data_IF_218469474785
#
_entry.id   IF_218469474785
#
_cell.length_a   1.000
_cell.length_b   1.000
_cell.length_c   1.000
_cell.angle_alpha   90.00
_cell.angle_beta   90.00
_cell.angle_gamma   90.00
#
_symmetry.space_group_name_H-M   'P 1'
#
loop_
_entity.id
_entity.type
_entity.pdbx_description
1 polymer ?
#
# COMPACT_ATOMS: atom_id res chain seq x y z
N UNK A 1 6.64 13.15 24.14
CA UNK A 1 7.66 11.53 23.71
C UNK A 1 7.50 11.10 22.45
N UNK A 2 8.76 10.99 21.53
CA UNK A 2 9.05 10.90 20.40
C UNK A 2 7.88 9.99 19.46
N UNK A 3 8.59 8.77 20.40
CA UNK A 3 7.67 7.88 20.20
C UNK A 3 6.41 7.69 20.06
N UNK A 4 5.47 8.26 20.57
CA UNK A 4 4.47 8.28 20.66
C UNK A 4 4.14 8.85 19.75
N UNK A 5 4.31 10.12 19.79
CA UNK A 5 3.91 11.02 18.66
C UNK A 5 4.32 10.48 17.11
N UNK A 6 5.40 9.52 17.11
CA UNK A 6 5.63 8.76 15.93
C UNK A 6 4.40 8.02 15.28
N UNK A 7 4.44 6.99 16.65
CA UNK A 7 3.06 5.98 16.65
C UNK A 7 1.89 6.94 16.12
N UNK A 8 1.41 7.65 16.58
CA UNK A 8 0.41 8.48 16.27
C UNK A 8 0.29 8.91 15.40
N UNK A 9 1.11 9.45 14.44
CA UNK A 9 1.36 10.29 13.42
C UNK A 9 1.06 9.05 12.41
N UNK A 10 1.95 7.84 12.30
CA UNK A 10 1.63 6.85 11.39
C UNK A 10 0.29 6.12 11.48
N UNK A 11 -0.24 6.26 12.44
CA UNK A 11 -1.49 5.86 12.53
C UNK A 11 -2.83 6.60 11.58
N UNK A 12 -2.63 8.17 12.12
CA UNK A 12 -3.37 8.67 11.21
C UNK A 12 -3.06 8.11 10.00
N UNK A 13 -1.73 8.19 9.49
CA UNK A 13 -1.50 8.31 7.95
C UNK A 13 -2.08 6.85 7.46
N UNK A 14 -1.97 5.78 8.31
CA UNK A 14 -2.66 4.62 8.05
C UNK A 14 -3.77 4.65 7.49
N UNK A 15 -4.97 5.33 8.38
CA UNK A 15 -6.23 5.81 8.55
C UNK A 15 -6.39 6.28 7.05
N UNK A 16 -5.91 7.54 6.78
CA UNK A 16 -6.14 8.12 5.36
C UNK A 16 -5.64 7.66 4.00
N UNK A 17 -4.61 6.84 4.51
CA UNK A 17 -4.28 6.29 3.12
C UNK A 17 -4.96 5.04 2.54
N UNK A 18 -5.98 4.29 3.64
CA UNK A 18 -7.03 3.34 3.72
C UNK A 18 -8.15 3.90 3.27
N UNK A 19 -8.80 4.89 3.70
CA UNK A 19 -9.57 6.25 2.70
C UNK A 19 -9.35 6.24 1.32
N UNK A 20 -8.29 6.83 1.52
CA UNK A 20 -7.90 7.26 -0.25
C UNK A 20 -8.11 6.27 -1.00
N UNK A 21 -7.38 4.74 -0.49
CA UNK A 21 -7.89 3.30 -1.35
C UNK A 21 -9.16 2.93 -1.49
N UNK A 22 -9.85 3.76 -0.48
CA UNK A 22 -11.31 3.00 -0.90
C UNK A 22 -12.04 4.38 -1.32
N UNK A 23 -11.72 5.19 -1.73
CA UNK A 23 -12.33 6.45 -2.19
C UNK A 23 -12.64 6.21 -3.88
N UNK A 24 -11.67 5.92 -4.48
CA UNK A 24 -11.45 5.68 -5.93
C UNK A 24 -12.28 4.67 -6.02
N UNK A 25 -12.19 3.68 -5.51
CA UNK A 25 -12.93 2.35 -5.75
C UNK A 25 -14.76 2.64 -5.72
N UNK A 26 -14.84 2.79 -4.62
CA UNK A 26 -15.89 3.20 -4.18
C UNK A 26 -16.81 4.04 -5.27
N UNK A 27 -16.01 5.05 -5.91
CA UNK A 27 -16.63 6.15 -6.98
C UNK A 27 -16.84 5.33 -7.98
N UNK A 28 -15.81 4.16 -8.74
CA UNK A 28 -15.84 3.58 -9.74
C UNK A 28 -16.88 2.63 -9.69
N UNK A 29 -17.40 2.27 -8.57
CA UNK A 29 -18.42 1.72 -8.62
C UNK A 29 -19.92 1.98 -8.58
N UNK A 30 -19.81 3.14 -8.09
CA UNK A 30 -20.88 4.02 -7.60
C UNK A 30 -21.30 4.85 -8.93
N UNK A 31 -20.51 5.29 -9.68
CA UNK A 31 -20.71 5.96 -11.35
C UNK A 31 -20.67 4.33 -12.31
N UNK A 32 -20.96 3.45 -12.19
CA UNK A 32 -20.89 2.41 -13.30
C UNK A 32 -20.22 2.79 -14.18
N UNK A 33 -19.30 2.53 -13.96
CA UNK A 33 -17.68 2.24 -15.20
C UNK A 33 -17.28 1.39 -15.47
N UNK A 34 -16.65 1.14 -16.69
CA UNK A 34 -16.31 -0.25 -17.17
C UNK A 34 -15.93 -0.93 -16.03
N UNK A 35 -15.96 -2.47 -16.36
CA UNK A 35 -15.08 -3.29 -15.11
C UNK A 35 -13.53 -2.90 -15.16
N UNK A 36 -12.94 -3.47 -14.26
CA UNK A 36 -11.50 -3.32 -14.10
C UNK A 36 -11.04 -4.29 -15.12
N UNK A 37 -10.12 -4.01 -15.92
CA UNK A 37 -9.20 -4.82 -16.85
C UNK A 37 -8.56 -6.36 -15.85
N UNK A 38 -9.22 -7.37 -16.71
CA UNK A 38 -8.71 -8.66 -15.80
C UNK A 38 -7.10 -8.58 -15.73
N UNK A 39 -5.92 -7.58 -16.90
CA UNK A 39 -4.66 -7.77 -16.67
C UNK A 39 -4.39 -7.05 -15.63
N UNK A 40 -5.47 -5.83 -15.26
CA UNK A 40 -5.10 -4.89 -14.01
C UNK A 40 -5.16 -6.01 -12.72
N UNK A 41 -6.04 -6.45 -12.75
CA UNK A 41 -6.73 -7.14 -11.59
C UNK A 41 -5.40 -8.35 -11.46
N UNK A 42 -5.21 -8.95 -12.42
CA UNK A 42 -4.07 -10.02 -12.26
C UNK A 42 -2.45 -9.43 -11.85
N UNK A 43 -2.36 -7.91 -12.79
CA UNK A 43 -0.68 -7.18 -11.73
C UNK A 43 -1.15 -7.28 -10.43
N UNK A 44 -2.29 -6.68 -10.21
CA UNK A 44 -2.59 -6.14 -8.68
C UNK A 44 -2.32 -6.95 -7.92
N UNK A 45 -2.96 -8.56 -7.75
CA UNK A 45 -3.49 -9.70 -7.33
C UNK A 45 -1.59 -9.74 -6.67
N UNK A 46 -0.70 -9.94 -6.84
CA UNK A 46 0.38 -10.41 -6.49
C UNK A 46 0.99 -9.26 -5.09
N UNK A 47 0.90 -7.57 -5.47
CA UNK A 47 0.78 -7.03 -4.92
C UNK A 47 0.02 -6.46 -3.34
N UNK A 48 -0.99 -6.72 -3.57
CA UNK A 48 -2.50 -7.16 -2.98
C UNK A 48 -1.88 -8.03 -1.50
N UNK A 49 -1.57 -9.58 -2.23
CA UNK A 49 -1.24 -10.28 -1.12
C UNK A 49 0.13 -10.38 -0.18
N UNK A 50 0.44 -9.21 -1.36
CA UNK A 50 2.28 -9.14 -0.67
C UNK A 50 2.37 -7.93 0.60
N UNK A 51 1.15 -6.91 0.18
CA UNK A 51 0.89 -6.12 1.45
C UNK A 51 0.15 -6.66 2.46
N UNK A 52 -1.05 -7.82 2.05
CA UNK A 52 -1.55 -8.47 3.16
C UNK A 52 -0.46 -9.19 4.19
N UNK A 53 0.15 -9.99 3.45
CA UNK A 53 1.40 -10.85 4.71
C UNK A 53 1.90 -9.62 5.36
N UNK A 54 2.64 -8.21 4.85
CA UNK A 54 3.38 -7.75 5.02
C UNK A 54 2.62 -6.87 6.98
N UNK A 55 0.98 -7.22 6.40
CA UNK A 55 0.73 -6.62 7.49
C UNK A 55 -0.15 -7.94 9.01
N UNK A 56 0.28 -8.89 8.29
CA UNK A 56 0.01 -9.79 9.39
C UNK A 56 0.89 -9.97 9.83
N UNK A 57 2.12 -10.17 9.35
CA UNK A 57 3.76 -9.73 9.67
C UNK A 57 3.75 -8.67 11.16
N UNK A 58 3.61 -7.22 10.78
CA UNK A 58 3.75 -6.47 11.63
C UNK A 58 3.03 -6.36 12.73
N UNK A 59 1.33 -6.80 12.65
CA UNK A 59 0.29 -7.24 13.41
C UNK A 59 0.96 -8.64 14.25
N UNK A 60 1.51 -9.41 13.87
CA UNK A 60 2.34 -10.69 15.05
C UNK A 60 3.16 -10.22 15.67
N UNK A 61 4.40 -9.45 14.68
CA UNK A 61 5.47 -8.76 15.78
C UNK A 61 4.86 -7.38 17.05
N UNK A 62 3.82 -7.00 16.64
CA UNK A 62 3.18 -6.33 17.59
C UNK A 62 2.51 -6.88 18.73
N UNK A 63 1.78 -8.16 18.66
CA UNK A 63 0.92 -8.72 19.67
C UNK A 63 1.70 -9.79 20.11
N UNK A 64 2.88 -10.10 19.88
CA UNK A 64 4.30 -11.02 20.85
C UNK A 64 5.03 -9.70 21.37
N UNK A 65 5.02 -8.56 21.03
CA UNK A 65 6.21 -7.75 21.32
C UNK A 65 7.72 -8.05 21.05
N UNK A 66 7.40 -9.19 19.58
CA UNK A 66 9.43 -9.60 19.52
C UNK A 66 9.28 -8.38 18.23
N UNK A 67 10.23 -7.96 18.00
CA UNK A 67 11.18 -7.26 16.81
C UNK A 67 11.95 -7.92 16.62
N UNK A 68 12.43 -9.22 16.65
CA UNK A 68 13.61 -9.90 16.74
C UNK A 68 13.94 -9.92 15.05
N UNK A 69 12.84 -10.17 14.21
CA UNK A 69 13.00 -10.58 12.84
C UNK A 69 12.41 -9.23 11.89
N UNK A 70 12.27 -8.22 12.79
CA UNK A 70 12.32 -7.11 11.88
C UNK A 70 12.92 -6.18 10.91
N UNK A 71 14.49 -6.56 10.50
CA UNK A 71 15.48 -6.45 9.74
C UNK A 71 14.94 -6.86 8.39
N UNK A 72 14.15 -8.33 8.49
CA UNK A 72 13.80 -9.18 6.98
C UNK A 72 12.25 -8.76 6.72
N UNK A 73 11.83 -7.84 7.48
CA UNK A 73 10.69 -7.38 7.22
C UNK A 73 10.58 -6.55 6.78
N UNK A 74 11.09 -5.48 7.24
CA UNK A 74 11.84 -4.24 6.82
C UNK A 74 12.52 -4.11 5.33
N UNK A 75 13.36 -5.43 4.95
CA UNK A 75 13.77 -5.74 3.51
C UNK A 75 12.63 -6.09 2.71
N UNK A 76 11.89 -7.11 3.12
CA UNK A 76 10.47 -7.93 2.00
C UNK A 76 9.69 -6.23 1.75
N UNK A 77 9.78 -4.84 3.19
CA UNK A 77 8.75 -4.19 2.69
C UNK A 77 9.20 -2.86 1.23
N UNK A 78 10.46 -3.18 1.48
CA UNK A 78 11.34 -2.40 0.62
C UNK A 78 11.01 -2.96 -0.75
N UNK A 79 11.07 -4.03 -0.59
CA UNK A 79 11.28 -4.70 -2.14
C UNK A 79 9.84 -4.86 -2.62
N UNK A 80 8.51 -4.94 -1.71
CA UNK A 80 7.26 -4.52 -2.33
C UNK A 80 7.36 -3.44 -3.11
N UNK A 81 7.95 -2.25 -2.08
CA UNK A 81 7.73 -1.29 -2.10
C UNK A 81 8.15 -0.84 -3.94
N UNK A 82 9.41 -1.11 -3.93
CA UNK A 82 10.54 -1.03 -5.39
C UNK A 82 9.21 -1.91 -7.00
N UNK A 83 8.47 -3.09 -5.98
CA UNK A 83 7.56 -3.36 -7.07
C UNK A 83 6.60 -2.92 -7.52
N UNK A 84 5.94 -2.24 -6.27
CA UNK A 84 4.88 -1.03 -6.44
C UNK A 84 4.76 0.35 -7.81
N UNK A 85 6.48 0.59 -7.63
CA UNK A 85 6.75 1.83 -7.78
C UNK A 85 7.45 1.51 -9.21
N UNK A 86 7.74 0.29 -10.01
CA UNK A 86 7.95 -0.40 -11.33
C UNK A 86 6.46 -0.33 -11.38
N UNK A 87 5.70 -1.47 -10.98
CA UNK A 87 4.34 -1.17 -11.84
C UNK A 87 3.49 0.10 -11.89
N UNK A 88 4.21 1.15 -11.26
CA UNK A 88 3.34 2.32 -11.52
C UNK A 88 3.73 3.17 -12.48
N UNK A 89 5.22 2.97 -12.91
CA UNK A 89 5.63 3.51 -13.95
C UNK A 89 5.38 2.81 -15.28
N UNK A 90 4.98 1.75 -15.50
CA UNK A 90 4.16 0.91 -16.29
C UNK A 90 3.23 1.69 -16.46
N UNK A 91 2.37 1.61 -15.65
CA UNK A 91 1.26 2.03 -15.78
C UNK A 91 0.74 3.56 -16.18
N UNK A 92 1.85 4.31 -16.20
CA UNK A 92 1.74 5.43 -16.29
C UNK A 92 1.98 6.12 -17.61
N UNK A 93 2.81 4.87 -18.85
CA UNK A 93 3.09 4.44 -19.81
C UNK A 93 1.55 4.41 -20.68
N UNK A 94 0.65 3.30 -19.69
CA UNK A 94 -0.20 2.85 -20.08
C UNK A 94 -1.54 4.12 -20.44
N UNK A 95 -1.44 4.73 -19.22
CA UNK A 95 -2.42 5.55 -19.44
C UNK A 95 -1.97 7.14 -20.31
N UNK A 96 -1.04 7.06 -20.94
CA UNK A 96 -0.22 8.31 -22.20
C UNK A 96 -0.95 7.42 -23.56
N UNK A 97 -0.90 6.21 -23.38
CA UNK A 97 -1.20 5.35 -24.36
C UNK A 97 -2.63 5.05 -25.18
N UNK A 98 -3.39 4.95 -23.75
CA UNK A 98 -4.89 4.30 -23.70
C UNK A 98 -5.67 5.80 -24.24
N UNK A 99 -6.27 5.91 -25.27
CA UNK A 99 -7.71 6.98 -25.16
C UNK A 99 -8.68 6.72 -25.14
N UNK A 100 -8.96 5.07 -24.77
CA UNK A 100 -10.46 4.80 -24.62
C UNK A 100 -11.10 4.54 -23.55
N UNK A 101 -9.71 4.19 -22.05
CA UNK A 101 -9.68 3.38 -21.16
C UNK A 101 -9.14 4.47 -20.06
N UNK A 102 -9.09 5.36 -20.09
CA UNK A 102 -8.63 7.08 -19.42
C UNK A 102 -8.84 6.59 -18.15
N UNK A 103 -10.05 6.38 -18.17
CA UNK A 103 -10.46 6.71 -16.39
C UNK A 103 -10.39 5.33 -15.40
N UNK A 104 -10.27 4.52 -16.06
CA UNK A 104 -9.76 2.50 -15.57
C UNK A 104 -8.83 2.89 -15.27
N UNK A 105 -8.10 3.20 -16.09
CA UNK A 105 -6.34 3.31 -16.11
C UNK A 105 -6.23 4.43 -15.06
N UNK A 106 -6.40 5.57 -14.85
CA UNK A 106 -5.97 6.35 -13.59
C UNK A 106 -6.62 6.13 -12.63
N UNK A 107 -7.67 4.88 -12.38
CA UNK A 107 -7.91 4.44 -10.91
C UNK A 107 -7.03 3.51 -10.94
N UNK A 108 -6.54 2.76 -11.58
CA UNK A 108 -5.82 1.68 -11.04
C UNK A 108 -4.04 2.55 -10.70
N UNK A 109 -3.80 3.24 -11.52
CA UNK A 109 -3.04 4.27 -11.21
C UNK A 109 -2.76 4.86 -9.95
N UNK A 110 -3.67 5.59 -9.48
CA UNK A 110 -4.03 5.71 -7.98
C UNK A 110 -4.26 4.76 -7.09
N UNK A 111 -4.59 3.78 -7.52
CA UNK A 111 -4.79 2.46 -6.60
C UNK A 111 -3.39 2.29 -5.65
N UNK A 112 -2.30 1.97 -7.28
CA UNK A 112 -0.30 1.39 -6.92
C UNK A 112 0.10 2.90 -5.98
N UNK A 113 -0.38 4.17 -5.92
CA UNK A 113 0.44 5.27 -5.95
C UNK A 113 -0.18 5.09 -4.19
N UNK A 114 -1.62 4.91 -3.87
CA UNK A 114 -1.72 5.21 -2.25
C UNK A 114 -1.64 3.72 -1.77
N UNK A 115 -1.38 2.88 -2.68
CA UNK A 115 -0.32 1.21 -1.96
C UNK A 115 0.72 1.65 -1.71
N UNK A 116 1.76 2.39 -2.26
CA UNK A 116 3.04 2.34 -2.01
C UNK A 116 3.15 3.58 -0.81
N UNK A 117 2.05 4.12 -0.57
CA UNK A 117 2.26 4.98 0.63
C UNK A 117 1.73 4.31 1.83
N UNK A 118 0.95 3.20 1.62
CA UNK A 118 0.02 2.59 2.73
C UNK A 118 1.39 2.00 3.12
N UNK A 119 2.55 0.64 2.21
CA UNK A 119 3.46 0.22 2.52
C UNK A 119 4.75 1.01 3.26
N UNK A 120 4.73 2.31 2.82
CA UNK A 120 5.79 3.48 3.63
C UNK A 120 5.14 3.67 5.09
N UNK A 121 3.96 3.77 5.22
CA UNK A 121 3.23 4.04 6.37
C UNK A 121 3.45 2.75 6.92
N UNK A 122 3.33 1.97 6.55
CA UNK A 122 3.82 -0.08 7.48
C UNK A 122 4.93 0.39 7.68
N UNK A 123 5.98 0.38 7.68
CA UNK A 123 7.27 0.80 7.90
C UNK A 123 7.49 1.85 8.81
N UNK A 124 6.86 2.96 8.69
CA UNK A 124 7.14 3.81 9.68
C UNK A 124 6.57 3.13 11.06
N UNK A 125 5.21 2.77 10.80
CA UNK A 125 4.79 2.31 12.28
C UNK A 125 5.48 1.27 12.82
N UNK A 126 6.13 0.36 11.77
CA UNK A 126 6.68 -0.75 12.61
C UNK A 126 7.99 -0.36 13.42
N UNK A 127 8.88 0.53 12.63
CA UNK A 127 10.63 1.37 12.92
C UNK A 127 9.41 1.93 14.37
N UNK A 128 8.51 2.46 14.88
CA UNK A 128 8.24 3.15 15.94
C UNK A 128 7.93 2.21 16.54
N UNK A 129 7.66 1.04 16.26
CA UNK A 129 6.77 0.30 17.69
C UNK A 129 8.05 -0.73 18.31
N UNK A 130 9.16 -0.77 17.48
CA UNK A 130 10.48 -1.34 17.80
C UNK A 130 11.21 -0.09 18.19
N UNK A 131 10.94 0.67 18.49
CA UNK A 131 11.61 2.02 19.37
C UNK A 131 11.49 1.96 20.47
N UNK A 132 10.29 1.72 20.64
CA UNK A 132 9.29 1.66 21.92
C UNK A 132 9.86 0.75 22.86
N UNK A 133 10.33 -0.44 22.26
CA UNK A 133 10.99 -1.98 22.76
C UNK A 133 12.05 -2.02 23.69
N UNK A 134 12.81 -0.75 23.00
CA UNK A 134 14.08 -0.40 23.90
C UNK A 134 14.35 0.35 24.60
#
# INVERSE_FOLDING_TARGET
NTWFHTASNASEQLYYCLKRLCEPCKEHVGNNFNPMPKVYLREFLPIRTRIFNLMVEIRRMMEQNDYSDIENVLIEAEGLRESISTERKTQMYRVQEEGNSLHVSLVYLITLQESQELVDTLRQLLKACNKFTK
#
